data_IF_186487029465
#
_entry.id   IF_186487029465
#
_cell.length_a   1.000
_cell.length_b   1.000
_cell.length_c   1.000
_cell.angle_alpha   90.00
_cell.angle_beta   90.00
_cell.angle_gamma   90.00
#
_symmetry.space_group_name_H-M   'P 1'
#
loop_
_entity.id
_entity.type
_entity.pdbx_description
1 polymer ?
#
# COMPACT_ATOMS: atom_id res chain seq x y z
N UNK A 1 7.01 -20.58 -2.83
CA UNK A 1 6.42 -20.57 -3.75
C UNK A 1 7.06 -20.38 -5.41
N UNK A 2 6.21 -20.97 -6.69
CA UNK A 2 6.77 -21.69 -7.61
C UNK A 2 6.73 -20.20 -8.30
N UNK A 3 7.13 -19.84 -9.38
CA UNK A 3 7.33 -18.66 -10.18
C UNK A 3 6.10 -18.24 -10.88
N UNK A 4 5.32 -19.48 -11.41
CA UNK A 4 3.99 -18.89 -11.83
C UNK A 4 2.79 -18.58 -10.75
N UNK A 5 3.38 -19.21 -9.40
CA UNK A 5 2.26 -18.66 -8.53
C UNK A 5 2.92 -17.46 -7.97
N UNK A 6 3.97 -16.65 -7.89
CA UNK A 6 4.36 -16.00 -7.60
C UNK A 6 3.91 -14.78 -8.83
N UNK A 7 3.63 -15.39 -10.16
CA UNK A 7 3.22 -14.39 -10.91
C UNK A 7 1.95 -13.83 -10.92
N UNK A 8 1.00 -14.71 -10.67
CA UNK A 8 -0.37 -14.83 -10.13
C UNK A 8 -0.27 -14.20 -9.52
N UNK A 9 0.22 -14.29 -8.41
CA UNK A 9 -0.26 -13.56 -6.60
C UNK A 9 0.29 -11.89 -6.63
N UNK A 10 1.23 -11.52 -7.63
CA UNK A 10 1.66 -10.29 -8.02
C UNK A 10 0.89 -9.67 -9.05
N UNK A 11 0.04 -10.83 -9.89
CA UNK A 11 -0.89 -9.80 -10.68
C UNK A 11 -2.42 -9.02 -10.23
N UNK A 12 -2.52 -10.77 -9.36
CA UNK A 12 -4.03 -10.69 -8.05
C UNK A 12 -3.77 -9.13 -7.00
N UNK A 13 -2.50 -8.63 -6.88
CA UNK A 13 -2.75 -7.52 -6.02
C UNK A 13 -3.36 -6.39 -5.98
N UNK A 14 -4.25 -5.64 -5.41
CA UNK A 14 -5.37 -4.68 -5.14
C UNK A 14 -4.28 -3.41 -6.05
N UNK A 15 -5.32 -2.44 -6.50
CA UNK A 15 -4.28 -1.13 -6.78
C UNK A 15 -4.60 -0.24 -5.30
N UNK A 16 -3.17 0.24 -4.66
CA UNK A 16 -2.91 1.07 -3.82
C UNK A 16 -3.22 2.12 -4.02
N UNK A 17 -3.69 3.02 -5.57
CA UNK A 17 -4.04 4.04 -5.27
C UNK A 17 -5.21 4.08 -5.54
N UNK A 18 -5.87 3.40 -6.12
CA UNK A 18 -7.14 2.93 -5.89
C UNK A 18 -8.05 3.31 -4.95
N UNK A 19 -7.25 2.41 -3.92
CA UNK A 19 -7.69 2.47 -2.41
C UNK A 19 -7.23 3.65 -1.27
N UNK A 20 -6.13 4.02 -1.68
CA UNK A 20 -6.24 5.71 -0.86
C UNK A 20 -7.04 6.62 -1.70
N UNK A 21 -7.30 6.48 -2.64
CA UNK A 21 -8.33 7.59 -3.10
C UNK A 21 -9.08 7.47 -3.00
N UNK A 22 -9.84 5.99 -2.82
CA UNK A 22 -11.44 5.78 -2.18
C UNK A 22 -11.22 5.97 -0.72
N UNK A 23 -10.20 5.76 0.24
CA UNK A 23 -10.22 6.06 1.56
C UNK A 23 -10.31 7.17 1.84
N UNK A 24 -10.01 7.96 1.15
CA UNK A 24 -9.65 10.01 0.98
C UNK A 24 -11.08 10.63 0.80
N UNK A 25 -11.41 10.17 -0.16
CA UNK A 25 -13.08 10.06 -0.40
C UNK A 25 -14.50 10.32 0.65
N UNK A 26 -14.26 8.80 1.01
CA UNK A 26 -15.01 8.28 1.83
C UNK A 26 -14.65 8.41 3.16
N UNK A 27 -13.81 9.03 3.70
CA UNK A 27 -13.23 9.07 5.17
C UNK A 27 -13.14 10.53 5.03
N UNK A 28 -11.75 11.16 4.53
CA UNK A 28 -10.96 12.59 4.82
C UNK A 28 -11.63 13.54 4.56
N UNK A 29 -12.21 13.56 3.61
CA UNK A 29 -13.46 14.55 3.04
C UNK A 29 -15.08 14.32 3.77
N UNK A 30 -15.15 13.94 4.03
CA UNK A 30 -16.24 13.74 5.15
C UNK A 30 -15.76 14.74 6.46
N UNK A 31 -14.61 14.40 6.99
CA UNK A 31 -14.26 14.75 8.39
C UNK A 31 -13.60 16.61 8.16
N UNK A 32 -13.69 16.89 6.72
CA UNK A 32 -12.84 18.51 6.65
C UNK A 32 -14.17 19.53 6.74
N UNK A 33 -14.15 20.46 7.50
CA UNK A 33 -14.74 21.81 7.33
C UNK A 33 -15.72 22.36 6.40
N UNK A 34 -14.82 22.29 5.92
CA UNK A 34 -15.38 23.14 3.77
C UNK A 34 -15.60 22.39 3.10
N UNK A 35 -16.36 20.98 3.24
CA UNK A 35 -16.29 20.15 2.06
C UNK A 35 -17.69 19.24 1.95
N UNK A 36 -17.98 19.37 3.20
CA UNK A 36 -19.44 18.65 3.38
C UNK A 36 -20.57 19.48 4.43
N UNK A 37 -21.67 20.64 3.86
CA UNK A 37 -22.65 20.51 4.37
C UNK A 37 -23.73 19.62 5.22
N UNK A 38 -23.30 18.21 4.11
CA UNK A 38 -24.41 17.70 3.94
C UNK A 38 -24.64 16.16 5.04
N UNK A 39 -23.31 16.56 5.77
CA UNK A 39 -23.38 15.30 6.72
C UNK A 39 -23.23 15.91 8.34
N UNK A 40 -24.82 15.97 9.12
CA UNK A 40 -25.45 17.11 9.62
C UNK A 40 -24.40 16.71 11.35
N UNK A 41 -23.68 15.63 11.58
CA UNK A 41 -22.86 15.10 12.90
C UNK A 41 -21.73 15.96 13.05
N UNK A 42 -21.21 16.08 11.44
CA UNK A 42 -19.51 16.68 11.92
C UNK A 42 -19.77 18.97 12.40
N UNK A 43 -21.41 18.77 11.90
CA UNK A 43 -21.40 20.14 12.23
C UNK A 43 -21.86 20.51 13.60
N UNK A 44 -21.94 19.52 14.18
CA UNK A 44 -22.40 19.33 16.25
C UNK A 44 -21.53 19.24 16.49
N UNK A 45 -19.77 18.66 15.98
CA UNK A 45 -18.80 18.83 16.86
C UNK A 45 -18.38 20.59 17.41
N UNK A 46 -17.86 20.18 18.93
CA UNK A 46 -17.26 21.74 19.28
C UNK A 46 -15.96 22.22 18.63
N UNK A 47 -15.92 23.36 18.78
CA UNK A 47 -14.56 24.30 18.07
C UNK A 47 -13.06 23.05 18.69
N UNK A 48 -13.53 22.88 20.31
CA UNK A 48 -12.07 22.10 20.51
C UNK A 48 -11.75 20.44 19.86
N UNK A 49 -12.92 20.03 19.57
CA UNK A 49 -13.15 18.76 19.25
C UNK A 49 -12.50 18.56 17.39
N UNK A 50 -13.38 19.46 16.78
CA UNK A 50 -12.71 19.85 15.32
C UNK A 50 -11.11 20.32 15.31
N UNK A 51 -10.95 21.06 16.40
CA UNK A 51 -9.04 21.81 16.56
C UNK A 51 -8.13 20.63 16.72
N UNK A 52 -8.74 19.41 17.27
CA UNK A 52 -8.11 18.36 17.67
C UNK A 52 -8.40 17.31 16.27
N UNK A 53 -9.14 16.67 15.64
CA UNK A 53 -9.22 16.18 14.74
C UNK A 53 -8.59 16.22 13.61
N UNK A 54 -8.97 17.73 13.05
CA UNK A 54 -7.51 18.67 12.02
C UNK A 54 -6.37 18.57 12.57
N UNK A 55 -5.79 18.64 13.75
CA UNK A 55 -4.34 18.21 13.84
C UNK A 55 -3.85 17.29 13.49
N UNK A 56 -4.65 16.22 13.56
CA UNK A 56 -4.60 14.75 12.78
C UNK A 56 -4.62 14.65 11.63
N UNK A 57 -5.66 14.93 10.99
CA UNK A 57 -6.09 15.25 9.35
C UNK A 57 -4.83 16.01 8.36
N UNK A 58 -4.26 17.43 9.31
CA UNK A 58 -3.28 17.68 8.86
C UNK A 58 -1.93 17.37 7.83
N UNK A 59 -1.31 16.63 9.04
CA UNK A 59 0.28 15.96 8.49
C UNK A 59 -0.10 14.60 8.14
N UNK A 60 -1.35 14.52 7.52
CA UNK A 60 -2.60 12.94 7.19
C UNK A 60 -2.10 13.29 6.00
N UNK A 61 -2.44 14.13 4.93
CA UNK A 61 -2.14 14.90 3.44
C UNK A 61 -0.82 14.15 3.01
N UNK A 62 -0.10 14.46 3.86
CA UNK A 62 1.51 13.74 2.83
C UNK A 62 1.89 12.47 2.85
N UNK A 63 1.05 11.76 4.91
CA UNK A 63 1.17 10.60 4.27
C UNK A 63 0.47 9.63 3.29
N UNK A 64 -0.67 10.28 2.88
CA UNK A 64 -1.60 10.05 2.04
C UNK A 64 -0.51 9.78 0.57
N UNK A 65 -0.19 10.69 -0.19
CA UNK A 65 0.73 10.74 -1.05
C UNK A 65 1.69 9.64 -0.87
N UNK A 66 2.31 9.78 0.00
CA UNK A 66 3.43 8.79 0.10
C UNK A 66 3.02 7.02 0.16
N UNK A 67 1.88 7.09 0.63
CA UNK A 67 0.90 5.82 0.91
C UNK A 67 0.51 5.37 -1.12
N UNK A 68 0.27 6.79 -1.57
CA UNK A 68 -0.19 6.34 -3.02
C UNK A 68 1.19 5.32 -3.93
N UNK A 69 2.32 6.22 -3.24
CA UNK A 69 3.78 5.56 -4.19
C UNK A 69 3.83 4.31 -3.67
N UNK A 70 3.04 3.95 -2.99
CA UNK A 70 3.49 1.93 -2.63
C UNK A 70 2.51 1.06 -4.19
N UNK A 71 1.91 1.84 -4.82
CA UNK A 71 1.62 1.23 -6.51
C UNK A 71 2.60 0.87 -7.78
N UNK A 72 3.98 1.62 -7.06
CA UNK A 72 4.98 1.61 -7.73
C UNK A 72 5.56 0.02 -7.39
N UNK A 73 5.34 -0.06 -6.24
CA UNK A 73 5.77 -1.73 -5.37
C UNK A 73 5.28 -2.43 -6.46
N UNK A 74 4.04 -2.61 -6.75
CA UNK A 74 3.09 -3.03 -7.65
C UNK A 74 3.92 -3.88 -9.11
N UNK A 75 4.52 -2.55 -9.48
CA UNK A 75 4.69 -2.42 -10.70
C UNK A 75 6.16 -3.20 -10.85
N UNK A 76 6.93 -3.02 -10.02
CA UNK A 76 8.17 -3.70 -9.58
C UNK A 76 8.07 -4.65 -9.41
N UNK A 77 7.24 -5.38 -8.64
CA UNK A 77 7.01 -6.89 -8.25
C UNK A 77 6.69 -7.55 -9.74
N UNK A 78 5.82 -6.71 -10.47
CA UNK A 78 5.08 -7.61 -11.61
C UNK A 78 6.61 -7.19 -12.63
N UNK A 79 7.08 -6.53 -12.74
CA UNK A 79 8.68 -6.35 -13.29
C UNK A 79 9.73 -7.57 -13.04
N UNK A 80 9.66 -7.75 -11.66
CA UNK A 80 10.37 -8.92 -11.26
C UNK A 80 10.28 -9.87 -11.19
N UNK A 81 8.93 -10.75 -11.06
CA UNK A 81 7.60 -11.90 -11.64
C UNK A 81 8.55 -12.25 -13.03
N UNK A 82 8.82 -11.06 -13.67
CA UNK A 82 8.45 -11.43 -15.25
C UNK A 82 9.72 -11.90 -15.42
N UNK A 83 10.86 -10.59 -14.88
CA UNK A 83 12.54 -10.92 -15.14
C UNK A 83 12.74 -12.26 -14.87
N UNK A 84 12.51 -12.95 -13.69
CA UNK A 84 12.59 -14.06 -12.95
C UNK A 84 12.18 -15.26 -13.86
N UNK A 85 11.14 -15.01 -14.60
CA UNK A 85 10.78 -15.87 -15.76
C UNK A 85 11.26 -16.41 -16.79
N UNK A 86 12.10 -15.18 -17.33
CA UNK A 86 12.65 -15.36 -18.60
C UNK A 86 14.10 -14.85 -18.05
N UNK A 87 14.43 -14.93 -16.95
CA UNK A 87 16.00 -15.48 -16.47
C UNK A 87 15.96 -17.25 -16.55
N UNK A 88 14.91 -17.45 -15.84
CA UNK A 88 14.73 -19.29 -15.82
C UNK A 88 14.71 -19.62 -17.19
N UNK A 89 13.79 -18.84 -18.08
CA UNK A 89 14.27 -20.02 -19.29
C UNK A 89 15.18 -19.63 -20.16
N UNK A 90 15.63 -18.32 -20.08
CA UNK A 90 17.20 -17.58 -21.07
C UNK A 90 18.50 -19.03 -20.00
N UNK A 91 18.45 -19.07 -18.50
CA UNK A 91 19.20 -20.00 -18.33
C UNK A 91 19.03 -22.01 -19.07
N UNK A 92 17.76 -22.19 -18.50
CA UNK A 92 17.58 -22.98 -19.66
C UNK A 92 17.74 -23.38 -20.86
N UNK A 93 18.06 -22.25 -21.63
CA UNK A 93 18.66 -22.37 -23.15
C UNK A 93 19.83 -21.60 -23.24
N UNK A 94 20.78 -22.28 -22.18
CA UNK A 94 22.46 -21.74 -22.52
C UNK A 94 22.68 -20.75 -22.80
N UNK A 95 21.65 -19.24 -22.69
CA UNK A 95 21.91 -18.08 -23.25
C UNK A 95 22.66 -17.42 -22.11
N UNK A 96 23.82 -17.65 -21.37
CA UNK A 96 24.42 -16.78 -20.78
C UNK A 96 24.47 -15.87 -20.32
N UNK A 97 24.79 -14.80 -22.01
CA UNK A 97 25.11 -13.39 -22.09
C UNK A 97 24.13 -12.59 -21.36
N UNK A 98 22.43 -13.04 -21.99
CA UNK A 98 20.99 -12.28 -21.41
C UNK A 98 20.91 -13.12 -20.48
N UNK A 99 21.20 -14.00 -19.77
CA UNK A 99 20.79 -14.15 -18.44
C UNK A 99 22.18 -13.44 -17.37
N UNK A 100 23.10 -13.16 -17.87
CA UNK A 100 23.86 -12.09 -17.16
C UNK A 100 23.18 -10.96 -17.13
N UNK A 101 22.48 -10.38 -18.17
CA UNK A 101 21.97 -9.23 -18.77
C UNK A 101 20.82 -9.37 -17.86
N UNK A 102 20.07 -9.96 -17.39
CA UNK A 102 18.77 -9.60 -16.85
C UNK A 102 19.05 -9.93 -15.39
N UNK A 103 20.14 -10.42 -14.60
CA UNK A 103 20.47 -10.76 -13.46
C UNK A 103 21.14 -9.41 -13.10
N UNK A 104 22.09 -8.77 -14.01
CA UNK A 104 22.38 -6.84 -13.48
C UNK A 104 21.30 -6.04 -13.61
N UNK A 105 20.27 -5.97 -14.73
CA UNK A 105 19.09 -5.23 -13.95
C UNK A 105 18.95 -5.57 -13.25
N UNK A 106 18.16 -6.67 -12.26
CA UNK A 106 17.48 -6.51 -11.32
C UNK A 106 18.86 -6.69 -10.12
N UNK A 107 19.50 -6.39 -10.37
CA UNK A 107 20.58 -5.98 -9.08
C UNK A 107 21.02 -4.27 -9.21
N UNK A 108 21.07 -3.89 -9.79
CA UNK A 108 22.02 -2.50 -10.18
C UNK A 108 21.28 -1.67 -11.30
N UNK A 109 19.74 -1.74 -11.34
CA UNK A 109 18.96 -0.69 -12.67
C UNK A 109 18.59 0.33 -11.46
N UNK A 110 18.39 1.64 -12.17
CA UNK A 110 18.18 2.77 -11.03
C UNK A 110 17.00 2.78 -10.52
N UNK A 111 16.31 1.90 -11.43
CA UNK A 111 14.52 2.38 -10.92
C UNK A 111 13.92 0.75 -10.68
N UNK A 112 14.78 -0.35 -11.10
CA UNK A 112 13.87 -1.72 -10.66
C UNK A 112 15.12 -2.73 -10.04
N UNK A 113 16.19 -1.83 -8.97
CA UNK A 113 16.92 -2.63 -8.26
C UNK A 113 15.84 -3.38 -7.13
N UNK A 114 16.09 -4.78 -7.03
CA UNK A 114 15.87 -5.21 -5.74
C UNK A 114 15.60 -4.66 -4.02
N UNK A 115 17.22 -3.98 -3.92
CA UNK A 115 17.49 -3.34 -3.14
C UNK A 115 16.86 -2.42 -2.23
N UNK A 116 16.40 -1.30 -3.43
CA UNK A 116 15.60 -0.49 -2.86
C UNK A 116 14.16 -0.70 -2.85
N UNK A 117 13.37 -1.44 -4.08
CA UNK A 117 12.50 -1.93 -3.50
C UNK A 117 12.09 -2.58 -2.28
N UNK A 118 13.27 -3.55 -1.42
CA UNK A 118 12.92 -3.69 -0.26
C UNK A 118 12.98 -2.60 0.55
N UNK A 119 13.71 -1.40 1.03
CA UNK A 119 13.37 -0.40 1.82
C UNK A 119 12.26 0.12 1.36
N UNK A 120 11.20 0.72 0.19
CA UNK A 120 10.21 1.17 -0.21
C UNK A 120 9.07 0.41 0.52
N UNK A 121 9.26 -1.33 0.47
CA UNK A 121 8.25 -1.99 0.91
C UNK A 121 8.39 -1.76 2.07
N UNK A 122 9.64 -1.57 3.15
CA UNK A 122 9.45 -1.49 4.73
C UNK A 122 8.74 0.15 4.88
N UNK A 123 8.57 0.53 4.12
CA UNK A 123 8.40 2.28 4.39
C UNK A 123 7.33 2.29 3.68
N UNK A 124 6.40 1.47 2.92
CA UNK A 124 4.92 1.56 2.75
C UNK A 124 4.52 0.79 3.77
N UNK A 125 5.25 -0.35 4.07
CA UNK A 125 4.61 -0.98 5.50
C UNK A 125 4.64 0.14 6.87
N UNK A 126 5.12 1.01 7.05
CA UNK A 126 5.56 1.76 7.95
C UNK A 126 4.53 2.64 7.89
N UNK A 127 4.33 3.53 6.77
CA UNK A 127 3.17 4.52 6.64
C UNK A 127 1.92 4.00 6.60
N UNK A 128 1.43 2.84 6.11
CA UNK A 128 -0.02 2.02 6.04
C UNK A 128 0.00 1.98 7.93
N UNK A 129 0.95 1.56 8.47
CA UNK A 129 0.33 1.15 10.14
C UNK A 129 0.60 2.76 10.76
N UNK A 130 1.19 3.88 10.50
CA UNK A 130 0.57 4.93 10.67
C UNK A 130 -0.31 5.69 10.83
N UNK A 131 -0.96 5.75 9.09
CA UNK A 131 -3.07 5.63 8.81
C UNK A 131 -3.42 4.94 9.88
N UNK A 132 -3.28 3.59 9.48
CA UNK A 132 -3.61 3.05 10.41
C UNK A 132 -4.17 3.54 11.65
N UNK A 133 -3.23 3.59 12.89
CA UNK A 133 -3.18 4.10 14.07
C UNK A 133 -3.72 5.55 13.95
N UNK A 134 -3.61 6.58 13.26
CA UNK A 134 -4.11 7.70 12.96
C UNK A 134 -5.95 7.94 12.69
N UNK A 135 -5.89 6.85 11.85
CA UNK A 135 -7.56 5.88 11.39
C UNK A 135 -8.16 5.84 12.59
N UNK A 136 -7.47 4.77 14.02
CA UNK A 136 -8.37 4.84 14.96
C UNK A 136 -8.30 5.69 15.85
N UNK A 137 -7.39 6.62 16.11
CA UNK A 137 -7.21 7.55 17.00
C UNK A 137 -8.59 8.97 17.17
N UNK A 138 -9.02 8.99 15.26
CA UNK A 138 -9.77 9.49 15.00
C UNK A 138 -11.07 9.59 14.65
N UNK A 139 -11.30 7.95 14.71
CA UNK A 139 -12.60 7.63 14.89
C UNK A 139 -13.26 7.10 16.58
N UNK A 140 -11.84 6.72 17.50
CA UNK A 140 -12.22 7.15 18.77
C UNK A 140 -12.63 8.61 18.97
N UNK A 141 -11.69 9.30 19.30
CA UNK A 141 -12.66 11.03 19.50
C UNK A 141 -13.74 11.01 18.93
N UNK A 142 -14.34 10.37 17.35
CA UNK A 142 -15.52 10.70 17.08
C UNK A 142 -16.96 10.28 18.06
N UNK A 143 -16.17 8.51 17.96
CA UNK A 143 -16.91 7.83 18.41
C UNK A 143 -17.65 8.10 20.19
N UNK A 144 -16.40 9.36 21.13
CA UNK A 144 -17.17 9.80 22.01
C UNK A 144 -18.20 10.99 21.99
N UNK A 145 -18.18 11.43 20.29
CA UNK A 145 -18.99 12.54 20.23
C UNK A 145 -20.10 12.15 19.50
N UNK A 146 -20.50 11.16 18.88
CA UNK A 146 -21.73 10.93 18.07
C UNK A 146 -22.08 10.33 18.51
N UNK A 147 -23.82 10.87 18.40
CA UNK A 147 -25.07 9.83 19.04
C UNK A 147 -25.15 9.15 18.61
N UNK A 148 -25.82 7.83 19.10
CA UNK A 148 -26.11 6.34 18.03
C UNK A 148 -26.21 5.97 17.13
N UNK A 149 -27.35 6.91 16.40
CA UNK A 149 -27.86 6.58 15.40
C UNK A 149 -26.21 7.40 13.95
N UNK A 150 -25.44 8.19 14.66
CA UNK A 150 -24.77 8.83 13.55
C UNK A 150 -23.23 7.56 14.16
N UNK A 151 -23.24 7.45 14.90
CA UNK A 151 -22.15 5.72 15.11
C UNK A 151 -22.58 4.81 14.06
N UNK A 152 -24.23 4.73 14.04
CA UNK A 152 -24.60 3.34 13.49
C UNK A 152 -24.37 3.95 11.79
N UNK A 153 -24.77 5.03 11.45
CA UNK A 153 -24.07 5.85 9.93
C UNK A 153 -22.93 5.54 9.69
N UNK A 154 -21.81 6.63 10.42
CA UNK A 154 -20.29 6.30 10.21
C UNK A 154 -19.88 4.92 9.94
N UNK A 155 -20.31 4.01 11.00
CA UNK A 155 -19.60 2.67 10.59
C UNK A 155 -20.53 1.82 9.51
N UNK A 156 -21.16 2.33 9.21
CA UNK A 156 -21.56 1.70 7.95
C UNK A 156 -21.23 1.98 6.29
N UNK A 157 -20.34 3.05 6.90
CA UNK A 157 -18.92 3.59 5.54
C UNK A 157 -17.73 2.77 5.39
N UNK A 158 -17.79 2.82 3.98
CA UNK A 158 -16.81 1.63 3.56
C UNK A 158 -15.36 2.14 4.11
N UNK A 159 -14.83 3.23 4.86
CA UNK A 159 -13.52 3.49 5.08
C UNK A 159 -12.65 2.48 5.95
N UNK A 160 -13.41 1.32 6.94
CA UNK A 160 -12.55 0.92 7.75
C UNK A 160 -11.91 -0.58 6.06
N UNK A 161 -12.90 -0.89 5.50
CA UNK A 161 -12.38 -2.01 4.36
C UNK A 161 -11.48 -1.30 3.57
N UNK A 162 -11.39 -0.25 3.06
CA UNK A 162 -9.98 0.80 2.84
C UNK A 162 -8.76 0.72 3.64
N UNK A 163 -8.95 1.30 4.86
CA UNK A 163 -7.29 1.15 5.24
C UNK A 163 -7.26 -0.69 6.03
N UNK A 164 -8.12 -1.61 5.64
CA UNK A 164 -7.95 -3.11 5.58
C UNK A 164 -7.01 -3.34 4.92
N UNK A 165 -7.73 -3.00 3.54
CA UNK A 165 -7.03 -3.08 2.46
C UNK A 165 -5.64 -3.39 1.96
N UNK A 166 -5.60 -1.75 2.32
CA UNK A 166 -3.74 -0.87 2.11
C UNK A 166 -3.10 -2.37 3.41
N UNK A 167 -3.62 -2.38 4.60
CA UNK A 167 -2.70 -3.13 5.68
C UNK A 167 -2.60 -4.13 5.06
N UNK A 168 -3.53 -5.13 4.33
CA UNK A 168 -3.64 -6.60 3.68
C UNK A 168 -2.15 -6.35 2.61
N UNK A 169 -2.38 -5.12 1.91
CA UNK A 169 -1.67 -5.39 0.60
C UNK A 169 -0.12 -5.29 0.78
N UNK A 170 0.25 -4.21 1.99
CA UNK A 170 1.57 -3.77 2.13
C UNK A 170 2.38 -5.75 2.90
N UNK A 171 1.52 -6.44 3.51
CA UNK A 171 1.87 -7.02 3.91
C UNK A 171 1.86 -8.71 2.67
N UNK A 172 1.50 -8.59 1.87
CA UNK A 172 1.63 -9.12 0.85
C UNK A 172 2.64 -8.93 -0.16
N UNK A 173 2.53 -7.53 -0.06
CA UNK A 173 3.60 -7.00 -0.87
C UNK A 173 5.25 -7.53 -0.39
N UNK A 174 5.65 -7.61 1.05
CA UNK A 174 6.42 -7.86 1.85
C UNK A 174 6.93 -9.47 1.32
N UNK A 175 5.40 -10.00 1.63
CA UNK A 175 5.70 -11.54 1.57
C UNK A 175 6.27 -11.81 -0.17
N UNK A 176 5.73 -11.01 -1.15
CA UNK A 176 6.18 -11.25 -2.91
C UNK A 176 7.47 -10.84 -2.58
N UNK A 177 7.81 -9.69 -2.06
CA UNK A 177 9.20 -9.30 -2.22
C UNK A 177 10.61 -10.12 -1.83
N UNK A 178 9.66 -11.03 -0.48
CA UNK A 178 10.40 -12.09 -0.02
C UNK A 178 10.99 -13.38 -0.79
N UNK A 179 9.68 -13.34 -1.68
CA UNK A 179 9.25 -14.69 -2.44
C UNK A 179 10.31 -14.64 -4.16
N UNK A 180 10.38 -12.80 -4.32
CA UNK A 180 11.21 -12.79 -5.32
C UNK A 180 12.37 -12.85 -5.17
N UNK A 181 13.45 -12.76 -3.86
CA UNK A 181 14.32 -12.41 -3.60
C UNK A 181 14.92 -14.39 -3.30
N UNK A 182 13.93 -15.14 -2.81
CA UNK A 182 14.32 -16.37 -3.03
C UNK A 182 14.45 -17.21 -3.96
N UNK A 183 13.79 -16.51 -5.09
CA UNK A 183 13.80 -17.35 -6.19
C UNK A 183 14.63 -16.62 -7.09
N UNK A 184 15.62 -15.64 -7.15
CA UNK A 184 16.08 -14.70 -7.76
C UNK A 184 17.57 -15.78 -7.47
N UNK A 185 17.92 -15.82 -5.84
CA UNK A 185 19.16 -16.16 -5.35
C UNK A 185 18.77 -18.32 -6.06
N UNK A 186 17.73 -18.80 -6.11
CA UNK A 186 17.68 -19.96 -6.43
C UNK A 186 18.21 -20.07 -7.71
N UNK A 187 17.81 -18.97 -8.54
CA UNK A 187 18.21 -19.11 -10.08
C UNK A 187 19.71 -18.64 -10.35
N UNK A 188 20.38 -17.97 -9.70
CA UNK A 188 21.77 -17.56 -9.87
C UNK A 188 22.85 -18.49 -9.30
N UNK A 189 22.22 -18.76 -7.60
CA UNK A 189 23.20 -19.54 -7.23
C UNK A 189 22.95 -21.79 -7.66
N UNK A 190 22.37 -21.81 -9.03
CA UNK A 190 22.29 -23.04 -9.41
C UNK A 190 23.17 -23.05 -10.28
N UNK A 191 24.31 -21.83 -10.81
CA UNK A 191 25.17 -22.05 -11.59
C UNK A 191 26.23 -21.84 -11.33
#
# INVERSE_FOLDING_TARGET
>A
MDLRQLKKEVEGLPRVDTAISDFQQNWVKLLRVNSNSHLPFVQVFSSDVRKQINSYLGPFQNLMLEIRQGQNINEKLFHYARSLVELKLTTLNGDARKAKLITTRLLKDEVFNMAQTIEEVREFEHNVTKLSKVYAVVNEIMEEHLSLEEKIHFTQLPHRKYVETLVKTAAVQKQLMGEVGKQFVSLVGKR
#
